data_IF_526035586960
#
_entry.id   IF_526035586960
#
_cell.length_a   1.000
_cell.length_b   1.000
_cell.length_c   1.000
_cell.angle_alpha   90.00
_cell.angle_beta   90.00
_cell.angle_gamma   90.00
#
_symmetry.space_group_name_H-M   'P 1'
#
loop_
_entity.id
_entity.type
_entity.pdbx_description
1 polymer ?
#
# COMPACT_ATOMS: atom_id res chain seq x y z
N UNK A 1 8.49 7.21 -14.04
CA UNK A 1 8.25 5.97 -13.18
C UNK A 1 6.60 4.70 -13.47
N UNK A 2 7.47 3.69 -13.59
CA UNK A 2 6.01 3.00 -14.23
C UNK A 2 5.32 2.53 -12.98
N UNK A 3 6.20 2.24 -11.89
CA UNK A 3 5.15 1.83 -10.54
C UNK A 3 5.09 2.73 -9.71
N UNK A 4 4.02 2.14 -8.80
CA UNK A 4 3.97 3.19 -7.55
C UNK A 4 3.15 2.39 -6.13
N UNK A 5 4.50 2.38 -5.29
CA UNK A 5 4.07 1.73 -4.21
C UNK A 5 3.55 2.34 -2.57
N UNK A 6 2.43 2.33 -2.13
CA UNK A 6 1.90 3.00 -1.03
C UNK A 6 2.14 1.53 -0.35
N UNK A 7 2.79 2.71 1.24
CA UNK A 7 3.38 1.83 2.40
C UNK A 7 3.01 3.28 3.69
N UNK A 8 2.08 2.28 4.25
CA UNK A 8 1.67 2.90 5.48
C UNK A 8 1.56 1.99 6.46
N UNK A 9 1.55 2.55 7.46
CA UNK A 9 1.19 1.52 9.27
C UNK A 9 -0.31 2.23 9.06
N UNK A 10 -1.37 1.10 9.39
CA UNK A 10 -2.25 1.65 10.24
C UNK A 10 -2.63 2.17 11.57
N UNK A 11 -3.35 2.70 11.22
CA UNK A 11 -4.00 4.15 12.98
C UNK A 11 -5.67 4.06 12.74
N UNK A 12 -6.02 3.46 13.69
CA UNK A 12 -7.71 3.11 13.53
C UNK A 12 -7.85 2.85 12.25
N UNK A 13 -7.54 1.58 11.84
CA UNK A 13 -8.59 0.97 10.38
C UNK A 13 -7.54 1.64 9.21
N UNK A 14 -7.06 2.48 9.04
CA UNK A 14 -6.73 2.69 7.83
C UNK A 14 -5.29 3.79 8.39
N UNK A 15 -4.86 3.96 6.40
CA UNK A 15 -3.73 4.10 6.27
C UNK A 15 -3.76 6.29 7.01
N UNK A 16 -2.11 6.34 7.45
CA UNK A 16 -2.04 7.54 8.28
C UNK A 16 -2.57 8.95 7.09
N UNK A 17 -2.92 9.90 7.91
CA UNK A 17 -3.32 10.96 6.92
C UNK A 17 -2.62 11.62 6.23
N UNK A 18 -1.34 11.47 6.37
CA UNK A 18 0.18 11.92 5.22
C UNK A 18 -0.24 10.98 4.52
N UNK A 19 -0.60 9.54 4.64
CA UNK A 19 -0.11 8.97 3.23
C UNK A 19 -1.51 8.93 2.54
N UNK A 20 -2.64 9.47 2.91
CA UNK A 20 -3.90 9.65 2.21
C UNK A 20 -3.73 11.00 1.52
N UNK A 21 -2.93 12.07 2.49
CA UNK A 21 -2.93 13.39 1.66
C UNK A 21 -2.14 13.27 0.08
N UNK A 22 -1.47 12.11 0.06
CA UNK A 22 -0.34 11.91 -0.66
C UNK A 22 -1.12 11.45 -1.87
N UNK A 23 -1.86 10.45 -1.79
CA UNK A 23 -2.75 10.09 -2.51
C UNK A 23 -3.79 11.04 -3.50
N UNK A 24 -4.22 12.16 -2.21
CA UNK A 24 -5.71 12.78 -2.50
C UNK A 24 -4.61 13.48 -3.56
N UNK A 25 -4.03 14.00 -3.61
CA UNK A 25 -2.90 15.11 -4.71
C UNK A 25 -2.95 14.71 -6.12
N UNK A 26 -2.62 13.04 -5.85
CA UNK A 26 -3.00 12.57 -7.28
C UNK A 26 -4.07 12.99 -8.25
N UNK A 27 -5.05 13.32 -7.39
CA UNK A 27 -6.65 13.54 -8.49
C UNK A 27 -5.90 14.42 -9.38
N UNK A 28 -5.18 15.18 -9.46
CA UNK A 28 -5.22 16.50 -10.00
C UNK A 28 -4.64 15.58 -11.28
N UNK A 29 -4.00 14.55 -11.78
CA UNK A 29 -3.70 13.74 -12.71
C UNK A 29 -5.00 12.76 -13.66
N UNK A 30 -5.81 12.34 -12.75
CA UNK A 30 -7.07 11.99 -13.36
C UNK A 30 -7.79 12.70 -14.89
N UNK A 31 -7.32 13.97 -15.43
CA UNK A 31 -7.50 14.26 -16.54
C UNK A 31 -6.50 13.89 -17.61
N UNK A 32 -5.13 13.63 -17.07
CA UNK A 32 -3.61 13.97 -18.02
C UNK A 32 -2.98 13.00 -17.66
N UNK A 33 -3.66 11.60 -16.84
CA UNK A 33 -2.90 11.10 -16.76
C UNK A 33 -1.87 10.45 -15.62
N UNK A 34 -1.62 8.99 -15.15
CA UNK A 34 -0.92 9.13 -13.96
C UNK A 34 0.69 9.26 -14.38
N UNK A 35 1.69 8.87 -13.44
CA UNK A 35 3.16 8.79 -13.91
C UNK A 35 3.36 7.32 -13.71
N UNK A 36 2.72 6.29 -13.02
CA UNK A 36 2.54 4.95 -13.32
C UNK A 36 1.37 4.13 -13.27
N UNK A 37 1.44 3.01 -14.22
CA UNK A 37 0.30 2.06 -13.66
C UNK A 37 0.29 1.28 -13.33
N UNK A 38 1.24 0.32 -12.55
CA UNK A 38 0.91 -0.52 -11.72
C UNK A 38 1.09 -0.06 -10.21
N UNK A 39 0.67 -0.80 -9.15
CA UNK A 39 0.85 -0.22 -7.83
C UNK A 39 0.74 -1.52 -7.15
N UNK A 40 0.87 -1.19 -5.89
CA UNK A 40 1.33 -2.23 -4.70
C UNK A 40 0.77 -1.41 -3.77
N UNK A 41 0.08 -1.92 -2.83
CA UNK A 41 0.23 -1.64 -0.95
C UNK A 41 0.99 -2.60 -0.13
N UNK A 42 1.45 -1.56 0.99
CA UNK A 42 2.24 -2.28 2.09
C UNK A 42 1.36 -1.96 2.99
N UNK A 43 1.09 -2.47 3.84
CA UNK A 43 0.66 -2.12 5.02
C UNK A 43 1.30 -2.86 6.43
N UNK A 44 1.64 -2.44 7.68
CA UNK A 44 1.93 -2.73 8.98
C UNK A 44 0.85 -2.32 9.40
N UNK A 45 0.92 -3.18 10.90
CA UNK A 45 0.35 -2.75 12.14
C UNK A 45 0.82 -3.78 13.68
N UNK A 46 0.26 -3.09 15.10
CA UNK A 46 1.07 -3.97 15.91
C UNK A 46 -0.29 -5.12 15.82
N UNK A 47 -1.51 -4.87 15.86
CA UNK A 47 -2.60 -6.03 15.34
C UNK A 47 -2.93 -6.48 13.65
N UNK A 48 -3.91 -7.88 14.27
CA UNK A 48 -4.20 -8.33 13.10
C UNK A 48 -5.74 -7.82 13.01
N UNK A 49 -6.44 -8.23 11.68
CA UNK A 49 -8.15 -7.98 11.42
C UNK A 49 -8.28 -6.48 11.32
N UNK A 50 -6.93 -5.11 11.06
CA UNK A 50 -7.26 -4.08 11.34
C UNK A 50 -7.00 -3.45 9.41
N UNK A 51 -7.04 -4.27 8.94
CA UNK A 51 -6.51 -3.91 7.34
C UNK A 51 -8.15 -3.93 6.36
N UNK A 52 -8.93 -3.81 6.38
CA UNK A 52 -10.04 -4.20 5.70
C UNK A 52 -10.49 -2.91 5.05
N UNK A 53 -10.32 -1.97 6.21
CA UNK A 53 -10.65 -0.17 5.43
C UNK A 53 -10.00 0.17 4.56
N UNK A 54 -8.62 0.10 4.78
CA UNK A 54 -7.70 0.42 3.86
C UNK A 54 -7.35 -0.21 2.54
N UNK A 55 -7.49 -1.58 2.87
CA UNK A 55 -7.86 -2.23 1.12
C UNK A 55 -8.99 -2.05 0.80
N UNK A 56 -10.02 -1.73 1.12
CA UNK A 56 -11.69 -1.68 0.36
C UNK A 56 -10.92 -0.16 -0.62
N UNK A 57 -10.64 1.13 0.71
CA UNK A 57 -10.04 2.33 -0.08
C UNK A 57 -9.02 2.19 -1.52
N UNK A 58 -7.78 1.40 -1.38
CA UNK A 58 -7.15 1.23 -1.83
C UNK A 58 -7.49 0.48 -3.10
N UNK A 59 -8.49 -0.25 -2.87
CA UNK A 59 -9.12 -1.51 -4.04
C UNK A 59 -9.76 -0.22 -4.86
N UNK A 60 -10.72 0.21 -4.71
CA UNK A 60 -11.57 1.45 -5.42
C UNK A 60 -11.23 2.35 -6.23
N UNK A 61 -9.79 3.00 -5.16
CA UNK A 61 -9.09 3.82 -5.82
C UNK A 61 -7.96 3.08 -7.03
N UNK A 62 -7.96 1.73 -7.06
CA UNK A 62 -7.03 1.01 -8.22
C UNK A 62 -8.27 1.26 -9.46
N UNK A 63 -9.60 0.66 -9.20
CA UNK A 63 -10.63 0.56 -10.22
C UNK A 63 -10.99 2.43 -10.82
N UNK A 64 -11.26 2.92 -10.05
CA UNK A 64 -11.23 4.17 -10.54
C UNK A 64 -10.37 4.64 -11.22
N UNK A 65 -8.77 4.90 -10.99
CA UNK A 65 -7.80 5.30 -11.63
C UNK A 65 -7.30 4.24 -13.04
N UNK A 66 -7.43 3.20 -12.34
CA UNK A 66 -7.06 2.05 -13.66
C UNK A 66 -6.22 1.60 -13.76
N UNK A 67 -5.15 1.74 -12.38
CA UNK A 67 -4.09 1.18 -12.05
C UNK A 67 -3.98 -0.45 -11.73
N UNK A 68 -3.21 -1.24 -11.95
CA UNK A 68 -2.95 -2.44 -12.04
C UNK A 68 -2.19 -2.79 -10.80
N UNK A 69 -3.18 -3.35 -10.27
CA UNK A 69 -2.57 -4.07 -8.32
C UNK A 69 -1.92 -4.97 -8.71
N UNK A 70 -0.72 -4.75 -8.37
CA UNK A 70 0.55 -6.20 -8.39
C UNK A 70 0.71 -6.87 -7.09
N UNK A 71 -0.13 -6.39 -6.39
CA UNK A 71 -0.87 -7.15 -4.67
C UNK A 71 -0.42 -6.21 -3.59
N UNK A 72 -1.22 -6.54 -2.75
CA UNK A 72 -1.02 -6.09 -0.95
C UNK A 72 -0.98 -6.84 -0.61
N UNK A 73 0.73 -6.61 0.66
CA UNK A 73 1.09 -7.33 1.65
C UNK A 73 0.82 -6.74 2.72
N UNK A 74 -0.09 -7.25 3.90
CA UNK A 74 -0.42 -6.56 5.46
C UNK A 74 0.69 -7.31 6.29
N UNK A 75 1.12 -6.17 6.99
CA UNK A 75 2.49 -6.79 8.11
C UNK A 75 1.91 -6.54 9.31
N UNK A 76 1.52 -7.96 10.04
CA UNK A 76 1.16 -8.21 11.68
C UNK A 76 2.55 -7.99 12.75
N UNK A 77 2.32 -7.33 13.87
CA UNK A 77 3.41 -7.83 15.05
C UNK A 77 4.45 -6.70 14.52
N UNK A 78 4.09 -5.56 14.23
CA UNK A 78 5.40 -4.58 14.23
C UNK A 78 5.11 -3.84 15.25
N UNK A 79 5.80 -4.53 16.24
CA UNK A 79 5.21 -3.83 17.85
C UNK A 79 7.06 -3.17 18.30
N UNK A 80 8.43 -3.60 17.61
CA UNK A 80 9.37 -2.83 17.74
C UNK A 80 10.35 -2.38 16.44
N UNK A 81 11.27 -1.75 16.36
CA UNK A 81 12.23 -1.46 15.60
C UNK A 81 12.19 -1.93 14.34
N UNK A 82 12.86 -3.65 14.67
CA UNK A 82 13.33 -3.94 13.69
C UNK A 82 12.75 -5.37 13.74
N UNK A 83 11.36 -5.20 13.90
CA UNK A 83 10.37 -6.39 14.05
C UNK A 83 10.36 -7.00 12.52
N UNK A 84 10.28 -5.95 11.28
CA UNK A 84 10.45 -6.60 10.05
C UNK A 84 11.44 -7.47 9.88
N UNK A 85 12.61 -7.29 10.07
CA UNK A 85 13.69 -8.25 9.66
C UNK A 85 13.94 -9.26 10.29
N UNK A 86 12.87 -10.05 10.90
CA UNK A 86 12.47 -11.14 11.45
C UNK A 86 11.18 -11.56 11.32
N UNK A 87 10.38 -10.79 10.43
CA UNK A 87 9.24 -10.96 10.01
C UNK A 87 8.63 -12.26 9.41
N UNK A 88 7.80 -12.76 9.03
CA UNK A 88 7.60 -13.90 7.97
C UNK A 88 6.98 -13.10 6.30
N UNK A 89 6.35 -12.45 6.71
CA UNK A 89 6.29 -11.00 5.89
C UNK A 89 7.17 -10.86 4.78
N UNK A 90 8.70 -10.89 5.21
CA UNK A 90 9.46 -10.49 4.22
C UNK A 90 9.93 -10.70 3.03
N UNK A 91 9.64 -12.35 3.26
CA UNK A 91 9.67 -12.75 1.86
C UNK A 91 8.51 -12.61 0.73
N UNK A 92 7.03 -12.04 1.53
CA UNK A 92 5.91 -11.67 0.65
C UNK A 92 6.59 -10.31 -0.17
N UNK A 93 7.26 -9.45 0.51
CA UNK A 93 7.46 -7.92 0.15
C UNK A 93 8.82 -8.50 -0.99
N UNK A 94 9.63 -9.43 -0.85
CA UNK A 94 10.74 -9.16 -1.56
C UNK A 94 10.13 -9.90 -3.26
N UNK A 95 8.82 -10.74 -3.17
CA UNK A 95 8.25 -11.52 -4.64
C UNK A 95 7.10 -9.84 -4.86
N UNK A 96 6.69 -9.62 -4.14
CA UNK A 96 6.07 -8.39 -4.62
C UNK A 96 7.32 -6.96 -5.31
N UNK A 97 8.04 -6.76 -4.52
CA UNK A 97 9.33 -6.15 -5.27
C UNK A 97 9.40 -6.59 -7.08
N UNK A 98 9.67 -8.18 -6.60
CA UNK A 98 10.07 -8.83 -8.52
C UNK A 98 9.20 -9.10 -9.01
N UNK A 99 7.51 -8.75 -8.83
CA UNK A 99 6.66 -8.18 -10.08
C UNK A 99 6.77 -6.70 -10.02
N UNK A 100 7.06 -6.26 -9.33
CA UNK A 100 6.91 -4.69 -10.11
C UNK A 100 8.94 -3.83 -10.73
N UNK A 101 9.65 -4.48 -10.47
CA UNK A 101 10.66 -4.83 -11.15
C UNK A 101 10.77 -4.91 -13.09
#
# INVERSE_FOLDING_TARGET
MKEGVFASPIYWFDITAQEKAAIDRLYAFGATGFPFTKTALLLDSHSEGVYDAAIAMYRATCACCKWEDQGIVTISGMTERDSMASSPKLEEVRELARKLA
#
